data_IF_265158568061
#
_entry.id   IF_265158568061
#
_cell.length_a   1.000
_cell.length_b   1.000
_cell.length_c   1.000
_cell.angle_alpha   90.00
_cell.angle_beta   90.00
_cell.angle_gamma   90.00
#
_symmetry.space_group_name_H-M   'P 1'
#
loop_
_entity.id
_entity.type
_entity.pdbx_description
1 polymer ?
#
# COMPACT_ATOMS: atom_id res chain seq x y z
N UNK A 1 13.62 -0.59 7.15
CA UNK A 1 14.89 -1.34 6.35
C UNK A 1 14.38 -0.87 4.49
N UNK A 2 14.75 -1.01 3.32
CA UNK A 2 14.25 -1.21 2.45
C UNK A 2 14.35 -2.73 2.18
N UNK A 3 13.21 -3.64 1.94
CA UNK A 3 13.24 -5.46 1.28
C UNK A 3 13.87 -4.96 0.04
N UNK A 4 14.50 -5.38 -0.29
CA UNK A 4 14.91 -5.99 -2.50
C UNK A 4 13.78 -6.67 -2.87
N UNK A 5 12.83 -6.48 -3.22
CA UNK A 5 11.71 -7.14 -3.79
C UNK A 5 12.33 -7.96 -5.16
N UNK A 6 12.58 -8.83 -5.95
CA UNK A 6 12.66 -9.64 -6.62
C UNK A 6 12.10 -9.25 -7.98
N UNK A 7 12.38 -8.97 -9.12
CA UNK A 7 11.97 -8.57 -10.10
C UNK A 7 11.13 -9.21 -10.70
N UNK A 8 9.67 -8.50 -10.93
CA UNK A 8 8.53 -9.40 -11.73
C UNK A 8 7.39 -9.64 -10.92
N UNK A 9 7.79 -8.93 -9.77
CA UNK A 9 6.64 -9.66 -8.68
C UNK A 9 4.81 -8.78 -8.71
N UNK A 10 3.74 -9.18 -8.92
CA UNK A 10 2.76 -8.29 -9.12
C UNK A 10 2.72 -7.81 -7.93
N UNK A 11 3.77 -7.37 -6.79
CA UNK A 11 3.42 -6.47 -5.64
C UNK A 11 4.93 -5.70 -5.08
N UNK A 12 4.26 -5.24 -3.90
CA UNK A 12 5.76 -4.17 -3.70
C UNK A 12 5.13 -4.56 -2.13
N UNK A 13 6.49 -4.36 -1.26
CA UNK A 13 6.28 -4.77 1.06
C UNK A 13 7.07 -3.25 0.57
N UNK A 14 6.46 -2.91 1.55
CA UNK A 14 7.25 -1.74 1.91
C UNK A 14 7.95 -0.88 1.10
N UNK A 15 7.79 -0.88 0.18
CA UNK A 15 8.73 0.35 -0.64
C UNK A 15 7.88 0.92 -1.39
N UNK A 16 8.45 2.53 -1.10
CA UNK A 16 7.43 3.91 -1.59
C UNK A 16 8.35 4.51 -2.52
N UNK A 17 8.74 3.95 -4.01
CA UNK A 17 9.14 4.64 -5.20
C UNK A 17 7.92 4.73 -5.93
N UNK A 18 8.22 5.59 -7.37
CA UNK A 18 7.41 6.02 -8.29
C UNK A 18 6.94 4.75 -8.91
N UNK A 19 7.96 3.69 -8.96
CA UNK A 19 7.52 2.39 -9.88
C UNK A 19 6.88 1.83 -8.59
N UNK A 20 6.86 1.43 -7.61
CA UNK A 20 6.24 0.84 -6.31
C UNK A 20 4.73 0.97 -6.64
N UNK A 21 4.48 2.66 -7.16
CA UNK A 21 2.94 3.21 -7.21
C UNK A 21 2.19 2.71 -8.10
N UNK A 22 3.05 2.05 -9.34
CA UNK A 22 2.40 1.19 -10.56
C UNK A 22 2.07 0.17 -10.16
N UNK A 23 2.04 -0.60 -9.25
CA UNK A 23 2.11 -1.94 -8.93
C UNK A 23 0.40 -1.93 -8.51
N UNK A 24 0.23 -3.21 -8.46
CA UNK A 24 -1.67 -3.45 -7.82
C UNK A 24 -1.47 -3.38 -6.62
N UNK A 25 -1.10 -4.33 -6.32
CA UNK A 25 -0.63 -4.25 -4.69
C UNK A 25 0.09 -4.25 -3.87
N UNK A 26 -0.22 -3.32 -2.87
CA UNK A 26 1.14 -2.87 -1.78
C UNK A 26 1.49 -2.91 -0.74
N UNK A 27 1.81 -3.94 -0.02
CA UNK A 27 1.45 -4.52 1.26
C UNK A 27 2.52 -3.31 2.16
N UNK A 28 2.12 -3.33 3.45
CA UNK A 28 2.50 -2.47 4.43
C UNK A 28 2.17 -3.33 5.42
N UNK A 29 3.43 -3.96 6.13
CA UNK A 29 3.95 -5.09 7.23
C UNK A 29 3.75 -4.56 8.29
N UNK A 30 4.31 -2.92 9.03
CA UNK A 30 4.14 -2.92 10.38
C UNK A 30 4.43 -1.24 10.41
N UNK A 31 3.90 -0.48 11.30
CA UNK A 31 3.57 0.76 11.09
C UNK A 31 5.13 1.93 11.78
N UNK A 32 6.90 1.31 11.21
CA UNK A 32 7.48 2.00 12.31
C UNK A 32 7.98 2.82 10.95
N UNK A 33 8.91 3.81 11.88
CA UNK A 33 9.57 5.34 10.85
C UNK A 33 10.10 4.49 9.29
N UNK A 34 11.03 3.86 9.87
CA UNK A 34 11.55 3.22 8.56
C UNK A 34 10.81 2.70 7.22
N UNK A 35 9.90 2.47 7.64
CA UNK A 35 8.73 1.15 7.01
C UNK A 35 8.07 2.36 6.08
N UNK A 36 7.98 3.32 6.73
CA UNK A 36 6.85 4.49 6.28
C UNK A 36 7.15 5.64 5.18
N UNK A 37 8.62 5.44 5.31
CA UNK A 37 9.88 6.26 4.73
C UNK A 37 9.35 6.30 2.88
N UNK A 38 9.05 8.05 2.26
CA UNK A 38 8.62 8.18 1.04
C UNK A 38 7.28 7.72 0.74
N UNK A 39 6.32 7.17 1.42
CA UNK A 39 5.05 6.53 1.77
C UNK A 39 3.78 7.48 1.26
N UNK A 40 4.32 8.74 1.91
CA UNK A 40 3.55 10.15 1.28
C UNK A 40 3.88 10.56 -0.31
N UNK A 41 5.31 10.26 -1.17
CA UNK A 41 5.01 10.49 -2.22
C UNK A 41 4.43 9.24 -3.28
N UNK A 42 3.53 8.41 -2.95
CA UNK A 42 3.11 7.16 -3.32
C UNK A 42 1.33 7.49 -3.40
N UNK A 43 1.05 8.90 -3.81
CA UNK A 43 -0.38 9.19 -3.73
C UNK A 43 -1.08 8.30 -4.73
N UNK A 44 -0.77 7.83 -5.57
CA UNK A 44 -1.01 6.85 -6.76
C UNK A 44 -1.23 5.35 -6.59
N UNK A 45 -0.71 5.36 -5.51
CA UNK A 45 -0.95 3.56 -5.04
C UNK A 45 -2.83 3.31 -4.54
N UNK A 46 -3.00 2.64 -5.80
CA UNK A 46 -4.90 2.31 -5.80
C UNK A 46 -5.00 1.44 -4.71
N UNK A 47 -4.07 0.63 -4.02
CA UNK A 47 -4.34 -0.24 -2.88
C UNK A 47 -3.50 -0.85 -2.09
N UNK A 48 -3.14 -0.34 -0.52
CA UNK A 48 -2.28 -0.56 0.36
C UNK A 48 -2.98 -1.49 1.02
N UNK A 49 -2.67 -2.91 1.40
CA UNK A 49 -2.91 -3.97 2.39
C UNK A 49 -2.09 -3.82 3.62
N UNK A 50 -2.70 -3.47 4.97
CA UNK A 50 -2.08 -3.96 6.11
C UNK A 50 -2.81 -4.63 7.11
N UNK A 51 -2.59 -4.66 8.33
CA UNK A 51 -3.57 -5.14 9.41
C UNK A 51 -4.54 -4.36 9.98
N UNK A 52 -5.04 -4.33 10.67
CA UNK A 52 -6.13 -3.32 11.14
C UNK A 52 -5.24 -2.34 11.98
N UNK A 53 -4.21 -2.56 12.85
CA UNK A 53 -3.34 -1.83 13.94
C UNK A 53 -2.72 -1.37 13.25
N UNK A 54 -2.20 -1.78 11.91
CA UNK A 54 -1.10 -0.86 10.99
C UNK A 54 -1.76 0.52 10.41
N UNK A 55 -3.23 0.11 10.17
CA UNK A 55 -4.11 1.01 9.41
C UNK A 55 -4.24 2.28 10.58
N UNK A 56 -4.61 1.87 11.35
CA UNK A 56 -4.72 2.83 12.78
C UNK A 56 -3.57 3.73 13.19
N UNK A 57 -2.34 2.51 13.42
CA UNK A 57 -1.06 3.66 13.77
C UNK A 57 -0.82 4.70 12.61
N UNK A 58 -0.71 4.30 11.57
CA UNK A 58 -0.34 4.92 10.35
C UNK A 58 -1.44 6.37 10.17
N UNK A 59 -2.57 6.19 10.39
CA UNK A 59 -3.48 7.05 10.04
C UNK A 59 -3.17 8.36 11.21
N UNK A 60 -2.52 7.78 12.45
CA UNK A 60 -2.52 8.54 13.72
C UNK A 60 -1.41 9.34 13.28
N UNK A 61 -0.30 8.82 13.12
CA UNK A 61 1.10 9.50 12.59
C UNK A 61 0.91 9.72 11.72
N UNK A 62 0.62 10.05 10.69
CA UNK A 62 0.44 10.87 9.60
C UNK A 62 -1.13 10.98 8.86
N UNK A 63 -1.92 11.85 9.63
CA UNK A 63 -3.20 12.08 9.73
C UNK A 63 -3.19 12.54 8.22
N UNK A 64 -2.46 13.08 7.38
CA UNK A 64 -2.68 13.51 6.01
C UNK A 64 -2.39 12.86 5.03
N UNK A 65 -2.48 11.16 5.41
CA UNK A 65 -2.40 9.97 4.22
C UNK A 65 -3.73 9.71 4.25
N UNK A 66 -4.16 9.37 2.72
CA UNK A 66 -5.24 8.70 2.02
C UNK A 66 -5.80 7.90 2.86
N UNK A 67 -6.60 8.02 3.64
CA UNK A 67 -7.33 6.45 4.30
C UNK A 67 -8.28 5.91 3.42
N UNK A 68 -8.60 6.42 2.31
CA UNK A 68 -9.35 5.19 1.19
C UNK A 68 -8.04 4.37 0.72
N UNK A 69 -7.35 4.83 0.90
CA UNK A 69 -6.30 3.93 0.00
C UNK A 69 -5.75 2.81 0.49
N UNK A 70 -5.82 3.08 2.09
CA UNK A 70 -5.56 1.77 3.01
C UNK A 70 -6.57 0.86 2.97
N UNK A 71 -6.39 -0.93 3.01
CA UNK A 71 -7.28 -1.50 2.66
C UNK A 71 -6.59 -2.59 4.11
N UNK A 72 -7.46 -2.53 5.29
CA UNK A 72 -7.71 -3.84 5.96
C UNK A 72 -7.50 -4.95 5.99
N UNK A 73 -6.45 -6.14 5.75
CA UNK A 73 -6.51 -7.26 5.54
C UNK A 73 -7.81 -7.76 6.62
N UNK A 74 -8.91 -8.66 6.47
CA UNK A 74 -9.16 -9.07 7.06
C UNK A 74 -9.48 -10.61 7.25
N UNK A 75 -9.07 -11.44 8.25
CA UNK A 75 -8.40 -13.11 8.16
C UNK A 75 -9.58 -13.91 7.32
N UNK A 76 -11.10 -13.80 6.80
CA UNK A 76 -11.89 -13.98 6.04
C UNK A 76 -12.37 -13.85 5.03
N UNK A 77 -11.62 -12.77 4.38
CA UNK A 77 -12.12 -12.06 2.91
C UNK A 77 -10.79 -11.13 2.34
N UNK A 78 -9.72 -12.09 1.28
CA UNK A 78 -9.14 -11.63 0.68
C UNK A 78 -9.85 -10.93 -0.54
N UNK A 79 -10.53 -11.29 -1.02
CA UNK A 79 -11.49 -9.77 -2.22
C UNK A 79 -11.57 -8.60 -1.73
N UNK A 80 -10.51 -8.33 -2.46
CA UNK A 80 -10.02 -7.10 -2.96
C UNK A 80 -11.19 -6.02 -3.46
N UNK A 81 -11.65 -5.57 -2.91
CA UNK A 81 -12.66 -4.25 -2.78
C UNK A 81 -12.04 -3.10 -3.84
N UNK A 82 -11.36 -3.06 -3.97
CA UNK A 82 -9.93 -2.10 -5.10
C UNK A 82 -10.59 -1.66 -5.79
N UNK A 83 -11.30 -0.72 -6.19
CA UNK A 83 -11.68 -0.40 -7.40
C UNK A 83 -10.24 -0.76 -8.96
N UNK A 84 -11.11 -1.49 -9.48
CA UNK A 84 -10.23 -1.67 -11.04
C UNK A 84 -10.19 -0.44 -11.87
N UNK A 85 -9.42 0.27 -11.88
CA UNK A 85 -8.78 0.99 -13.01
C UNK A 85 -9.68 0.78 -14.33
N UNK A 86 -10.39 1.43 -14.60
CA UNK A 86 -11.34 1.62 -15.96
C UNK A 86 -9.85 1.60 -17.26
N UNK A 87 -10.32 0.00 -17.60
CA UNK A 87 -9.52 0.05 -19.00
C UNK A 87 -10.21 0.59 -20.10
N UNK A 88 -8.32 2.22 -20.14
CA UNK A 88 -8.42 2.60 -21.30
C UNK A 88 -8.59 1.87 -22.25
N UNK A 89 -9.94 1.66 -23.50
CA UNK A 89 -9.97 1.38 -24.47
C UNK A 89 -8.60 2.26 -25.58
N UNK A 90 -8.00 0.87 -25.92
CA UNK A 90 -6.71 2.03 -27.03
C UNK A 90 -7.62 2.05 -28.45
#
# INVERSE_FOLDING_TARGET
MPIEMPRGLPFSVDTWTPASSLTRHLFHTHAHRDHLAGIAGTAAALCIYASSVTVLITLRYFPQFNRAALWSLRPARLRCSCPTPMATSR
#
